data_IF_274984868642
#
_entry.id   IF_274984868642
#
_cell.length_a   1.000
_cell.length_b   1.000
_cell.length_c   1.000
_cell.angle_alpha   90.00
_cell.angle_beta   90.00
_cell.angle_gamma   90.00
#
_symmetry.space_group_name_H-M   'P 1'
#
loop_
_entity.id
_entity.type
_entity.pdbx_description
1 polymer ?
#
# COMPACT_ATOMS: atom_id res chain seq x y z
N UNK A 1 19.92 -21.39 -11.63
CA UNK A 1 18.08 -21.68 -12.22
C UNK A 1 17.58 -21.21 -10.57
N UNK A 2 16.37 -21.75 -9.67
CA UNK A 2 15.56 -21.94 -8.90
C UNK A 2 16.23 -23.18 -8.08
N UNK A 3 15.89 -23.44 -7.07
CA UNK A 3 16.35 -24.79 -6.44
C UNK A 3 15.53 -25.73 -6.89
N UNK A 4 14.09 -25.80 -7.10
CA UNK A 4 13.14 -26.57 -7.56
C UNK A 4 13.54 -27.10 -9.28
N UNK A 5 14.75 -26.81 -9.79
CA UNK A 5 15.05 -26.68 -10.63
C UNK A 5 16.77 -28.07 -10.49
N UNK A 6 17.20 -27.96 -9.61
CA UNK A 6 18.40 -29.12 -9.23
C UNK A 6 17.93 -30.19 -10.28
N UNK A 7 17.26 -30.69 -10.61
CA UNK A 7 17.40 -32.25 -11.34
C UNK A 7 17.90 -32.21 -12.60
N UNK A 8 16.93 -31.19 -13.09
CA UNK A 8 17.53 -30.70 -14.72
C UNK A 8 18.50 -30.08 -15.02
N UNK A 9 19.19 -29.50 -13.83
CA UNK A 9 20.21 -28.95 -14.36
C UNK A 9 21.92 -30.20 -14.11
N UNK A 10 21.59 -30.83 -12.93
CA UNK A 10 21.87 -31.99 -13.09
C UNK A 10 22.22 -32.89 -14.26
N UNK A 11 21.28 -32.86 -14.32
CA UNK A 11 21.22 -34.23 -15.57
C UNK A 11 21.73 -33.74 -16.92
N UNK A 12 21.32 -31.97 -17.34
CA UNK A 12 22.19 -31.00 -17.90
C UNK A 12 23.69 -31.57 -17.84
N UNK A 13 24.54 -31.51 -16.37
CA UNK A 13 26.00 -31.50 -16.28
C UNK A 13 26.20 -32.96 -16.96
N UNK A 14 25.37 -33.89 -16.20
CA UNK A 14 25.61 -35.33 -16.99
C UNK A 14 26.01 -35.34 -18.47
N UNK A 15 25.08 -34.58 -19.39
CA UNK A 15 24.77 -34.84 -20.60
C UNK A 15 26.06 -34.18 -21.44
N UNK A 16 26.40 -33.13 -21.07
CA UNK A 16 27.44 -32.74 -21.56
C UNK A 16 28.59 -33.07 -21.00
N UNK A 17 28.69 -33.59 -20.43
CA UNK A 17 29.83 -34.72 -19.83
C UNK A 17 29.82 -36.07 -20.49
N UNK A 18 28.98 -36.41 -21.34
CA UNK A 18 28.55 -37.43 -21.73
C UNK A 18 29.10 -37.24 -23.39
N UNK A 19 28.10 -36.40 -24.01
CA UNK A 19 28.28 -35.87 -25.62
C UNK A 19 29.72 -34.80 -25.62
N UNK A 20 29.79 -33.90 -25.17
CA UNK A 20 30.99 -33.31 -24.88
C UNK A 20 32.38 -33.47 -24.45
N UNK A 21 32.24 -34.47 -23.72
CA UNK A 21 33.36 -34.55 -22.77
C UNK A 21 33.84 -33.58 -22.00
N UNK A 22 33.19 -32.67 -21.66
CA UNK A 22 33.59 -31.50 -20.81
C UNK A 22 32.63 -31.28 -19.64
N UNK A 23 33.63 -30.47 -18.81
CA UNK A 23 33.33 -30.16 -17.13
C UNK A 23 32.67 -28.98 -16.99
N UNK A 24 31.33 -29.11 -16.64
CA UNK A 24 30.49 -27.64 -16.53
C UNK A 24 29.83 -27.19 -14.85
N UNK A 25 29.23 -26.41 -14.56
CA UNK A 25 28.64 -26.55 -12.93
C UNK A 25 27.55 -25.98 -13.11
N UNK A 26 26.82 -26.46 -11.75
CA UNK A 26 25.42 -25.95 -12.21
C UNK A 26 25.21 -25.24 -10.53
N UNK A 27 24.99 -24.21 -10.34
CA UNK A 27 24.27 -23.49 -9.32
C UNK A 27 22.58 -23.01 -9.34
N UNK A 28 22.13 -23.18 -8.11
CA UNK A 28 20.87 -22.47 -7.74
C UNK A 28 20.48 -21.83 -7.02
N UNK A 29 19.85 -21.10 -6.78
CA UNK A 29 19.14 -19.87 -5.71
C UNK A 29 17.75 -20.05 -5.27
N UNK A 30 18.37 -20.20 -3.48
CA UNK A 30 16.55 -20.39 -3.01
C UNK A 30 15.38 -20.20 -3.24
N UNK A 31 14.17 -20.71 -3.66
CA UNK A 31 12.96 -20.19 -3.73
C UNK A 31 12.77 -18.83 -2.54
N UNK A 32 12.15 -17.94 -2.68
CA UNK A 32 11.32 -16.68 -2.13
C UNK A 32 10.61 -16.75 -1.23
N UNK A 33 10.78 -16.90 -0.03
CA UNK A 33 9.18 -16.59 0.47
C UNK A 33 9.74 -15.66 1.80
N UNK A 34 8.29 -14.98 1.99
CA UNK A 34 8.58 -13.95 3.09
C UNK A 34 8.61 -14.16 4.34
N UNK A 35 8.88 -13.25 5.39
CA UNK A 35 8.90 -13.96 7.00
C UNK A 35 8.01 -14.36 7.30
N UNK A 36 7.19 -13.77 6.33
CA UNK A 36 5.63 -14.26 7.25
C UNK A 36 5.34 -16.14 6.27
N UNK A 37 6.31 -16.80 5.46
CA UNK A 37 5.99 -17.72 4.95
C UNK A 37 5.80 -18.12 3.70
N UNK A 38 5.22 -17.10 3.48
CA UNK A 38 4.27 -17.02 1.88
C UNK A 38 5.40 -17.11 1.04
N UNK A 39 4.95 -17.48 -0.33
CA UNK A 39 5.72 -17.74 -1.60
C UNK A 39 5.50 -15.78 -2.09
N UNK A 40 6.45 -15.40 -2.47
CA UNK A 40 6.19 -14.14 -3.17
C UNK A 40 5.43 -13.89 -4.62
N UNK A 41 5.64 -14.72 -5.24
CA UNK A 41 4.68 -15.36 -6.22
C UNK A 41 3.10 -15.18 -6.12
N UNK A 42 2.70 -15.70 -5.01
CA UNK A 42 1.42 -16.40 -4.65
C UNK A 42 0.77 -14.92 -3.65
N UNK A 43 0.43 -13.95 -4.11
CA UNK A 43 -0.41 -13.05 -3.47
C UNK A 43 -1.51 -12.98 -3.20
N UNK A 44 -1.91 -12.69 -2.24
CA UNK A 44 -4.04 -12.83 -2.46
C UNK A 44 -4.06 -12.05 -3.72
N UNK A 45 -3.62 -11.17 -4.12
CA UNK A 45 -4.04 -10.38 -5.63
C UNK A 45 -3.36 -11.45 -6.95
N UNK A 46 -2.29 -12.24 -6.82
CA UNK A 46 -2.31 -12.76 -7.99
C UNK A 46 -0.76 -13.18 -8.11
N UNK A 47 -0.18 -12.93 -9.28
CA UNK A 47 1.20 -12.64 -9.73
C UNK A 47 1.62 -11.33 -9.87
N UNK A 48 2.73 -11.09 -9.37
CA UNK A 48 3.87 -9.74 -9.52
C UNK A 48 4.34 -9.89 -10.82
N UNK A 49 3.08 -8.76 -11.77
CA UNK A 49 4.44 -9.00 -13.63
C UNK A 49 5.26 -8.00 -13.75
N UNK A 50 5.65 -8.59 -14.41
CA UNK A 50 7.14 -6.79 -15.04
C UNK A 50 6.90 -6.64 -16.31
N UNK A 51 5.72 -6.58 -16.84
CA UNK A 51 4.84 -6.02 -17.55
C UNK A 51 3.63 -4.80 -17.34
N UNK A 52 3.93 -3.89 -17.44
CA UNK A 52 3.63 -2.50 -17.45
C UNK A 52 1.78 -2.84 -17.69
N UNK A 53 1.57 -3.16 -18.50
CA UNK A 53 0.34 -3.47 -19.08
C UNK A 53 -0.40 -4.60 -18.08
N UNK A 54 0.06 -5.02 -17.20
CA UNK A 54 -0.63 -6.29 -16.15
C UNK A 54 -0.39 -6.00 -14.78
N UNK A 55 1.04 -5.26 -14.77
CA UNK A 55 0.68 -4.29 -13.45
C UNK A 55 1.44 -3.16 -13.64
N UNK A 56 0.73 -1.68 -13.15
CA UNK A 56 1.49 -0.79 -13.57
C UNK A 56 2.80 -0.65 -12.96
N UNK A 57 3.40 0.32 -13.19
CA UNK A 57 4.79 0.55 -12.45
C UNK A 57 5.02 1.00 -11.23
N UNK A 58 3.83 2.22 -10.46
CA UNK A 58 2.70 2.64 -8.85
C UNK A 58 2.50 1.33 -8.43
N UNK A 59 1.71 0.27 -9.05
CA UNK A 59 1.26 -1.27 -8.27
C UNK A 59 2.44 -1.96 -8.02
N UNK A 60 3.34 -1.64 -8.94
CA UNK A 60 4.80 -2.65 -8.90
C UNK A 60 5.26 -2.27 -7.95
N UNK A 61 5.45 -0.55 -7.63
CA UNK A 61 6.59 -0.48 -6.60
C UNK A 61 5.62 -0.28 -5.28
N UNK A 62 4.10 -0.36 -5.66
CA UNK A 62 3.47 -0.28 -4.42
C UNK A 62 4.03 -1.67 -3.21
N UNK A 63 3.77 -2.85 -4.37
CA UNK A 63 4.33 -4.29 -3.53
C UNK A 63 5.79 -4.23 -2.93
N UNK A 64 6.60 -3.35 -3.58
CA UNK A 64 7.39 -3.05 -2.84
C UNK A 64 8.03 -2.46 -1.69
N UNK A 65 7.37 -1.36 -1.52
CA UNK A 65 6.54 -0.01 -0.81
C UNK A 65 6.19 -1.21 0.59
N UNK A 66 5.14 -2.01 0.59
CA UNK A 66 4.36 -2.94 1.21
C UNK A 66 5.48 -4.02 2.00
N UNK A 67 6.78 -4.47 1.51
CA UNK A 67 7.27 -5.60 2.36
C UNK A 67 7.72 -5.33 3.94
N UNK A 68 7.52 -6.20 4.41
CA UNK A 68 7.84 -6.60 5.72
C UNK A 68 8.92 -6.21 6.17
N UNK A 69 9.14 -5.39 7.14
CA UNK A 69 10.44 -4.94 8.04
C UNK A 69 11.50 -6.47 7.79
N UNK A 70 11.10 -7.17 8.53
CA UNK A 70 12.09 -8.44 8.74
C UNK A 70 12.28 -9.15 6.80
N UNK A 71 11.81 -8.59 5.85
CA UNK A 71 12.51 -9.09 4.28
C UNK A 71 13.26 -7.66 3.94
N UNK A 72 13.07 -6.39 4.27
CA UNK A 72 13.87 -5.41 3.64
C UNK A 72 15.09 -5.49 3.18
N UNK A 73 15.67 -5.59 4.32
CA UNK A 73 17.30 -5.81 4.14
C UNK A 73 17.43 -7.14 3.26
N UNK A 74 16.83 -8.14 2.98
CA UNK A 74 17.09 -9.08 2.08
C UNK A 74 16.77 -8.90 0.68
N UNK A 75 15.58 -8.63 0.97
CA UNK A 75 14.99 -7.77 -0.45
C UNK A 75 15.93 -6.91 -1.27
N UNK A 76 16.57 -5.67 -0.48
CA UNK A 76 17.47 -4.80 -1.09
C UNK A 76 19.03 -5.73 -1.59
N UNK A 77 19.29 -6.67 -0.94
CA UNK A 77 20.46 -7.71 -1.63
C UNK A 77 20.41 -8.52 -2.99
N UNK A 78 18.73 -8.89 -2.85
CA UNK A 78 18.39 -9.67 -4.01
C UNK A 78 18.23 -9.04 -5.30
N UNK A 79 17.20 -7.90 -5.18
CA UNK A 79 16.18 -7.55 -6.43
C UNK A 79 16.93 -6.22 -6.60
N UNK A 80 17.97 -5.48 -6.26
CA UNK A 80 18.70 -4.19 -6.60
C UNK A 80 19.93 -4.04 -6.82
N UNK A 81 20.56 -3.24 -7.19
CA UNK A 81 22.05 -2.99 -7.81
C UNK A 81 22.82 -2.52 -6.92
N UNK A 82 22.17 -2.00 -5.57
CA UNK A 82 22.75 -1.45 -4.38
C UNK A 82 24.19 -1.87 -3.94
N UNK A 83 24.85 -1.31 -3.83
CA UNK A 83 26.11 -1.70 -2.67
C UNK A 83 25.66 -2.60 -1.41
N UNK A 84 26.77 -3.33 -1.36
CA UNK A 84 26.40 -4.37 0.02
C UNK A 84 26.45 -3.49 1.36
N UNK A 85 27.38 -2.21 1.08
CA UNK A 85 27.56 -1.37 2.39
C UNK A 85 26.61 -0.18 2.45
N UNK A 86 25.82 0.26 1.01
CA UNK A 86 24.84 0.73 1.23
C UNK A 86 23.43 0.00 1.90
N UNK A 87 23.53 -1.18 1.41
CA UNK A 87 22.41 -1.87 1.82
C UNK A 87 22.47 -2.63 3.84
N UNK A 88 23.70 -2.83 4.11
CA UNK A 88 24.12 -2.67 5.35
C UNK A 88 23.66 -1.68 5.98
N UNK A 89 23.84 -0.02 5.34
CA UNK A 89 23.43 0.58 5.92
C UNK A 89 21.95 1.02 5.80
N UNK A 90 21.20 0.69 5.14
CA UNK A 90 19.80 0.61 5.27
C UNK A 90 18.74 -0.54 5.61
N UNK A 91 19.61 -1.77 5.86
CA UNK A 91 18.99 -2.29 7.48
C UNK A 91 19.45 -2.32 8.62
N UNK A 92 20.25 -1.73 8.68
CA UNK A 92 20.42 -1.13 10.14
C UNK A 92 19.46 -0.12 10.38
N UNK A 93 18.44 0.27 9.62
CA UNK A 93 17.49 0.90 9.77
C UNK A 93 16.08 0.69 11.07
N UNK A 94 15.76 1.26 11.68
CA UNK A 94 14.77 0.69 12.38
C UNK A 94 13.39 1.77 13.05
N UNK A 95 12.48 1.33 13.29
CA UNK A 95 11.30 1.99 13.85
C UNK A 95 10.64 3.17 12.75
N UNK A 96 10.88 4.31 12.58
CA UNK A 96 10.10 5.12 11.46
C UNK A 96 11.12 5.17 10.61
N UNK A 97 12.39 5.18 10.73
CA UNK A 97 13.15 4.98 9.43
C UNK A 97 13.76 3.93 8.83
N UNK A 98 12.82 2.95 9.34
CA UNK A 98 12.70 1.55 8.00
C UNK A 98 11.86 2.32 7.34
N UNK A 99 10.86 3.09 6.84
CA UNK A 99 10.09 3.43 5.87
C UNK A 99 10.90 3.91 4.65
N UNK A 100 12.38 4.44 5.35
CA UNK A 100 13.38 5.50 3.95
C UNK A 100 13.77 3.88 3.13
N UNK A 101 14.60 2.84 4.07
CA UNK A 101 14.98 1.80 3.25
C UNK A 101 13.54 1.09 2.56
N UNK A 102 12.52 1.18 3.08
CA UNK A 102 11.16 0.61 2.12
C UNK A 102 11.08 1.59 0.92
N UNK A 103 11.13 3.09 1.03
CA UNK A 103 11.35 3.61 -0.02
C UNK A 103 11.88 3.32 -1.28
N UNK A 104 13.44 3.70 -0.63
CA UNK A 104 14.51 2.94 -1.62
C UNK A 104 14.29 1.60 -2.49
N UNK A 105 13.77 0.50 -1.60
CA UNK A 105 13.87 -0.61 -1.87
C UNK A 105 12.76 -0.17 -3.23
N UNK A 106 11.44 0.24 -3.13
CA UNK A 106 10.54 0.15 -3.89
C UNK A 106 11.16 1.06 -5.14
N UNK A 107 11.94 1.80 -5.09
CA UNK A 107 12.05 2.96 -6.24
C UNK A 107 13.67 2.26 -7.19
N UNK A 108 14.48 1.37 -6.56
CA UNK A 108 15.74 0.83 -6.72
C UNK A 108 15.06 -0.40 -7.92
N UNK A 109 14.18 -1.51 -6.87
CA UNK A 109 13.12 -2.45 -7.62
C UNK A 109 12.81 -2.09 -9.05
N UNK A 110 11.85 -0.81 -8.52
CA UNK A 110 11.07 -0.25 -9.93
C UNK A 110 11.73 -0.02 -10.73
N UNK A 111 12.84 0.70 -10.43
CA UNK A 111 14.00 1.22 -11.43
C UNK A 111 14.23 0.04 -12.59
N UNK A 112 14.79 -1.05 -11.99
CA UNK A 112 15.57 -1.89 -12.52
C UNK A 112 14.65 -2.57 -13.18
N UNK A 113 13.03 -2.50 -13.33
CA UNK A 113 11.97 -3.38 -13.95
C UNK A 113 11.73 -2.21 -15.11
N UNK A 114 11.29 -1.06 -14.93
CA UNK A 114 9.86 -0.33 -15.19
C UNK A 114 11.07 1.18 -15.93
N UNK A 115 12.74 1.50 -15.32
CA UNK A 115 13.28 2.18 -15.78
C UNK A 115 12.87 3.75 -14.80
N UNK A 116 14.35 4.54 -14.51
CA UNK A 116 14.36 5.27 -13.13
C UNK A 116 13.17 6.06 -13.21
N UNK A 117 12.79 7.05 -14.79
CA UNK A 117 11.58 7.71 -14.91
C UNK A 117 10.61 7.05 -14.06
N UNK A 118 9.76 6.23 -14.35
CA UNK A 118 8.60 5.68 -13.84
C UNK A 118 8.72 5.45 -12.25
N UNK A 119 9.85 4.97 -12.17
CA UNK A 119 9.98 4.86 -10.71
C UNK A 119 10.05 5.95 -9.94
N UNK A 120 10.10 7.10 -10.30
CA UNK A 120 10.25 8.12 -9.30
C UNK A 120 8.66 8.85 -9.78
N UNK A 121 7.93 8.75 -11.15
CA UNK A 121 6.83 9.02 -11.10
C UNK A 121 6.04 8.50 -9.96
N UNK A 122 5.89 7.01 -9.83
CA UNK A 122 5.56 6.03 -8.73
C UNK A 122 5.63 6.37 -7.39
N UNK A 123 6.85 7.04 -6.92
CA UNK A 123 7.63 6.96 -5.74
C UNK A 123 6.54 8.61 -5.41
N UNK A 124 6.94 9.64 -5.93
CA UNK A 124 5.87 11.14 -6.46
C UNK A 124 4.79 10.51 -5.90
N UNK A 125 3.91 10.05 -6.89
CA UNK A 125 2.16 9.44 -6.69
C UNK A 125 2.40 9.42 -5.32
N UNK A 126 3.04 8.03 -4.83
CA UNK A 126 3.02 7.65 -3.28
C UNK A 126 3.02 8.31 -2.27
N UNK A 127 3.91 9.38 -2.61
CA UNK A 127 3.98 10.13 -1.74
C UNK A 127 3.49 11.63 -1.70
N UNK A 128 2.44 11.96 -3.04
CA UNK A 128 1.31 13.12 -3.05
C UNK A 128 0.13 12.73 -2.14
N UNK A 129 0.24 11.14 -2.76
CA UNK A 129 -1.00 10.24 -2.05
C UNK A 129 -1.07 10.30 -0.57
N UNK A 130 0.32 10.11 -0.07
CA UNK A 130 0.33 9.73 0.99
C UNK A 130 0.27 11.28 2.23
N UNK A 131 0.57 12.51 1.24
CA UNK A 131 0.43 14.08 1.38
C UNK A 131 -1.06 14.40 1.34
N UNK A 132 -1.69 14.14 0.16
CA UNK A 132 -2.87 14.16 0.24
C UNK A 132 -4.12 13.41 1.45
N UNK A 133 -3.73 11.85 1.81
CA UNK A 133 -3.81 11.61 3.20
C UNK A 133 -4.11 11.59 4.61
N UNK A 134 -2.40 12.57 4.68
CA UNK A 134 -1.97 12.65 5.68
C UNK A 134 -2.30 14.42 6.74
N UNK A 135 -3.25 15.15 5.26
CA UNK A 135 -3.63 16.14 6.46
C UNK A 135 -4.74 16.56 7.38
N UNK A 136 -5.19 14.68 7.81
CA UNK A 136 -5.38 15.07 8.98
C UNK A 136 -5.10 13.12 9.49
N UNK A 137 -4.24 12.63 10.34
CA UNK A 137 -4.56 11.56 11.17
C UNK A 137 -4.46 10.03 10.48
N UNK A 138 -4.46 9.85 9.35
CA UNK A 138 -4.45 9.17 8.22
C UNK A 138 -5.17 8.34 8.15
N UNK A 139 -6.38 9.09 7.86
CA UNK A 139 -7.66 8.51 7.92
C UNK A 139 -8.23 8.69 6.41
N UNK A 140 -8.82 7.80 5.53
CA UNK A 140 -9.59 8.22 4.64
C UNK A 140 -10.03 9.74 4.32
N UNK A 141 -9.94 10.88 3.32
CA UNK A 141 -10.49 12.01 3.41
C UNK A 141 -11.19 12.28 2.07
N UNK A 142 -12.20 13.10 2.11
CA UNK A 142 -12.85 13.21 1.32
C UNK A 142 -12.96 15.03 1.04
N UNK A 143 -12.92 15.24 -0.10
CA UNK A 143 -13.60 17.33 -0.46
C UNK A 143 -14.98 17.06 -0.30
N UNK A 144 -15.58 18.21 0.28
CA UNK A 144 -16.83 18.65 0.21
C UNK A 144 -16.96 20.31 -0.50
N UNK A 145 -17.89 20.46 -0.83
CA UNK A 145 -18.15 21.85 -1.10
C UNK A 145 -18.28 22.82 0.11
N UNK A 146 -17.71 24.26 0.26
CA UNK A 146 -18.04 25.29 1.15
C UNK A 146 -19.79 25.63 1.34
N UNK A 147 -20.18 25.60 -0.06
CA UNK A 147 -21.84 25.91 -0.38
C UNK A 147 -22.41 24.58 0.23
N UNK A 148 -22.14 23.54 0.06
CA UNK A 148 -23.00 22.34 0.88
C UNK A 148 -23.02 22.50 2.40
N UNK A 149 -21.79 22.78 3.01
CA UNK A 149 -21.89 22.52 4.24
C UNK A 149 -22.48 23.90 4.47
N UNK A 150 -22.41 25.14 4.29
CA UNK A 150 -23.35 26.66 4.51
C UNK A 150 -24.92 26.50 4.26
N UNK A 151 -25.00 25.42 3.10
CA UNK A 151 -26.38 24.90 3.28
C UNK A 151 -27.18 24.06 4.35
N UNK A 152 -26.08 23.31 4.63
CA UNK A 152 -26.56 22.50 5.61
C UNK A 152 -26.65 20.61 4.98
N UNK A 153 -25.97 20.18 5.34
CA UNK A 153 -26.27 18.37 4.80
C UNK A 153 -26.80 17.31 5.82
N UNK A 154 -27.59 16.99 6.13
CA UNK A 154 -28.19 15.63 6.99
C UNK A 154 -26.96 14.90 6.57
N UNK A 155 -26.87 14.59 8.13
CA UNK A 155 -26.08 13.55 8.82
C UNK A 155 -26.30 12.36 7.87
N UNK A 156 -27.19 11.78 7.47
CA UNK A 156 -27.24 10.54 6.24
C UNK A 156 -26.74 10.72 5.33
N UNK A 157 -26.67 12.02 4.68
CA UNK A 157 -26.62 12.24 3.36
C UNK A 157 -24.62 12.44 3.29
N UNK A 158 -24.26 12.85 4.41
CA UNK A 158 -22.97 13.45 4.40
C UNK A 158 -22.31 12.25 4.30
N UNK A 159 -23.00 10.77 5.26
CA UNK A 159 -22.37 9.71 5.81
C UNK A 159 -22.16 8.85 4.24
N UNK A 160 -23.12 8.96 3.53
CA UNK A 160 -23.37 8.13 2.38
C UNK A 160 -22.29 8.86 1.49
N UNK A 161 -22.32 9.96 1.28
CA UNK A 161 -21.46 10.66 0.52
C UNK A 161 -19.45 10.82 0.79
N UNK A 162 -19.23 10.06 1.96
CA UNK A 162 -18.45 9.87 2.72
C UNK A 162 -17.82 8.18 2.48
N UNK A 163 -18.76 7.73 1.91
CA UNK A 163 -18.74 6.02 1.48
C UNK A 163 -19.00 5.33 2.90
N UNK A 164 -19.08 5.71 3.72
CA UNK A 164 -19.54 5.15 5.10
C UNK A 164 -21.03 4.19 5.02
N UNK A 165 -21.82 4.85 4.33
CA UNK A 165 -22.77 3.65 3.64
C UNK A 165 -22.87 3.43 2.43
N UNK A 166 -23.79 2.46 1.92
CA UNK A 166 -24.01 2.06 0.37
C UNK A 166 -25.34 2.97 0.08
N UNK A 167 -25.59 3.40 1.03
CA UNK A 167 -27.12 4.31 0.90
C UNK A 167 -28.07 4.85 2.13
N UNK A 168 -28.48 6.40 1.82
CA UNK A 168 -29.23 7.09 2.80
C UNK A 168 -29.69 6.23 3.66
N UNK A 169 -30.87 5.38 3.30
CA UNK A 169 -31.53 4.54 4.59
C UNK A 169 -30.63 3.43 5.17
N UNK A 170 -29.42 3.04 4.73
CA UNK A 170 -28.59 2.50 5.06
C UNK A 170 -28.09 3.26 6.32
N UNK A 171 -27.71 4.74 5.56
CA UNK A 171 -26.74 5.29 6.88
C UNK A 171 -27.69 6.20 8.46
N UNK A 172 -28.88 6.07 7.72
CA UNK A 172 -30.57 6.41 8.93
C UNK A 172 -29.81 5.20 9.65
N UNK A 173 -30.04 3.93 9.51
CA UNK A 173 -29.72 2.68 10.33
C UNK A 173 -28.70 2.85 11.32
N UNK A 174 -27.59 3.32 10.91
CA UNK A 174 -26.54 3.34 11.60
C UNK A 174 -26.80 4.33 12.64
N UNK A 175 -27.70 5.53 12.15
CA UNK A 175 -27.77 6.60 13.32
C UNK A 175 -28.84 5.43 14.14
N UNK A 176 -29.81 5.74 14.14
CA UNK A 176 -30.91 5.01 15.16
C UNK A 176 -29.82 3.67 15.87
N UNK A 177 -29.57 2.76 15.10
CA UNK A 177 -28.68 2.08 15.75
C UNK A 177 -27.56 2.29 16.55
N UNK A 178 -27.32 4.01 17.11
CA UNK A 178 -26.29 4.25 17.74
C UNK A 178 -24.67 3.83 17.53
N UNK A 179 -24.33 3.51 15.71
CA UNK A 179 -23.51 3.34 15.30
C UNK A 179 -22.52 4.61 14.57
N UNK A 180 -23.18 5.23 14.46
CA UNK A 180 -22.44 6.66 13.69
C UNK A 180 -22.34 7.96 14.70
N UNK A 181 -21.32 8.39 14.15
CA UNK A 181 -20.28 9.64 14.92
C UNK A 181 -20.27 10.95 14.58
N UNK A 182 -20.20 12.24 15.00
CA UNK A 182 -19.51 13.25 14.10
C UNK A 182 -18.62 13.43 15.57
N UNK A 183 -17.18 13.99 15.14
CA UNK A 183 -16.10 14.52 15.77
C UNK A 183 -16.37 13.76 17.28
N UNK A 184 -16.36 12.36 16.66
CA UNK A 184 -16.30 11.26 18.26
C UNK A 184 -17.26 11.22 18.89
N UNK A 185 -18.33 12.38 18.58
CA UNK A 185 -19.22 12.53 19.74
C UNK A 185 -20.67 11.49 18.67
N UNK A 186 -21.60 10.66 19.69
CA UNK A 186 -22.59 9.65 19.07
C UNK A 186 -23.76 11.03 18.08
N UNK A 187 -24.16 10.81 16.89
CA UNK A 187 -25.17 11.14 16.13
C UNK A 187 -26.70 10.58 16.75
N UNK A 188 -26.99 11.31 16.97
CA UNK A 188 -28.46 10.75 18.26
C UNK A 188 -29.73 11.32 17.15
N UNK A 189 -29.56 12.41 16.60
CA UNK A 189 -30.72 13.07 15.90
C UNK A 189 -30.05 12.73 14.41
N UNK A 190 -31.41 11.66 13.75
CA UNK A 190 -31.75 11.10 12.02
C UNK A 190 -31.64 12.24 11.43
N UNK A 191 -32.52 13.34 12.26
CA UNK A 191 -32.39 14.54 10.57
C UNK A 191 -31.21 15.71 11.27
N UNK A 192 -30.18 15.40 12.30
CA UNK A 192 -29.05 16.26 12.05
C UNK A 192 -28.64 16.82 11.14
N UNK A 193 -28.28 18.08 10.96
CA UNK A 193 -27.57 18.93 10.10
C UNK A 193 -26.46 19.16 10.53
N UNK A 194 -25.32 18.50 9.66
CA UNK A 194 -23.60 19.29 9.43
C UNK A 194 -23.72 20.65 8.82
N UNK A 195 -22.95 21.30 9.71
CA UNK A 195 -22.99 22.66 8.61
C UNK A 195 -21.25 22.94 9.25
N UNK A 196 -20.61 24.24 8.41
CA UNK A 196 -19.23 24.49 8.39
C UNK A 196 -18.81 24.53 10.30
N UNK A 197 -20.27 24.94 11.59
CA UNK A 197 -19.86 25.02 12.44
C UNK A 197 -19.57 23.62 13.48
N UNK A 198 -19.42 22.65 12.55
CA UNK A 198 -19.18 21.31 12.87
C UNK A 198 -17.78 20.99 12.34
N UNK A 199 -17.13 21.71 12.44
CA UNK A 199 -15.36 21.56 11.72
C UNK A 199 -15.05 21.84 13.29
N UNK A 200 -13.76 21.16 12.99
CA UNK A 200 -12.94 20.85 14.32
C UNK A 200 -11.37 21.91 13.98
N UNK A 201 -10.93 21.95 14.60
CA UNK A 201 -9.68 22.71 15.39
C UNK A 201 -8.75 22.71 14.08
N UNK A 202 -8.83 21.48 13.79
CA UNK A 202 -7.88 20.96 11.94
C UNK A 202 -8.72 21.29 10.78
N UNK A 203 -9.87 22.18 10.74
CA UNK A 203 -10.16 22.73 9.30
C UNK A 203 -11.27 21.36 8.88
N UNK A 204 -11.50 19.72 9.65
CA UNK A 204 -12.22 18.81 9.37
C UNK A 204 -13.29 18.11 9.84
N UNK A 205 -14.16 17.57 9.05
CA UNK A 205 -15.38 16.63 10.74
C UNK A 205 -14.68 15.45 10.09
N UNK A 206 -14.89 14.95 11.54
CA UNK A 206 -14.50 13.52 11.21
C UNK A 206 -15.86 12.49 11.71
N UNK A 207 -16.23 11.85 10.64
CA UNK A 207 -17.13 11.02 10.52
C UNK A 207 -16.32 9.44 11.06
N UNK A 208 -17.78 8.84 11.33
CA UNK A 208 -17.63 7.67 12.11
C UNK A 208 -18.52 6.48 12.23
N UNK A 209 -18.34 5.44 11.34
CA UNK A 209 -19.24 4.01 11.38
C UNK A 209 -18.66 3.01 12.02
N UNK A 210 -19.36 2.53 13.67
CA UNK A 210 -18.65 1.44 14.73
C UNK A 210 -17.40 1.93 15.15
N UNK A 211 -16.25 1.05 15.03
CA UNK A 211 -15.21 1.05 15.95
C UNK A 211 -14.11 1.30 15.04
N UNK A 212 -13.90 0.53 13.89
CA UNK A 212 -12.64 0.65 12.46
C UNK A 212 -13.12 1.47 11.15
N UNK A 213 -14.65 1.96 11.19
CA UNK A 213 -14.62 3.18 9.60
C UNK A 213 -14.64 4.33 9.87
N UNK A 214 -13.62 4.68 9.61
CA UNK A 214 -13.26 6.50 10.13
C UNK A 214 -13.22 6.94 8.76
N UNK A 215 -13.69 8.55 8.33
CA UNK A 215 -13.43 9.18 7.26
C UNK A 215 -13.51 10.50 7.41
N UNK A 216 -12.73 11.67 7.30
CA UNK A 216 -12.41 12.83 7.68
C UNK A 216 -12.79 13.43 6.03
N UNK A 217 -14.26 14.71 6.65
CA UNK A 217 -14.65 15.63 5.38
C UNK A 217 -13.67 16.85 5.41
N UNK A 218 -13.33 17.58 4.72
CA UNK A 218 -12.84 18.59 4.34
C UNK A 218 -13.19 19.69 3.49
N UNK A 219 -13.37 20.59 4.00
CA UNK A 219 -13.76 21.87 3.05
C UNK A 219 -12.65 22.27 2.05
N UNK A 220 -13.34 22.22 0.41
CA UNK A 220 -12.62 22.35 -0.43
C UNK A 220 -13.46 23.17 -1.48
#
# INVERSE_FOLDING_TARGET
GGSDQWGNIVNGVELTRRVDSAQVFGLTAPLITTASGAKMGKTADGAIWLNADRVTPYDYWQFWRNTADADVGRFLRLFTDLTLEETKRLEALQDAEINDAKKILATEATAMCHGRTAAEEAANTSAETFEKGQSAGGLPTVTIAESDLEQGISANNILNFAGLASSNSEARRHIRGGGARLNDEKIIDENFVVTLANTNADGVIKLSLGKKRHVLVRVG
#
